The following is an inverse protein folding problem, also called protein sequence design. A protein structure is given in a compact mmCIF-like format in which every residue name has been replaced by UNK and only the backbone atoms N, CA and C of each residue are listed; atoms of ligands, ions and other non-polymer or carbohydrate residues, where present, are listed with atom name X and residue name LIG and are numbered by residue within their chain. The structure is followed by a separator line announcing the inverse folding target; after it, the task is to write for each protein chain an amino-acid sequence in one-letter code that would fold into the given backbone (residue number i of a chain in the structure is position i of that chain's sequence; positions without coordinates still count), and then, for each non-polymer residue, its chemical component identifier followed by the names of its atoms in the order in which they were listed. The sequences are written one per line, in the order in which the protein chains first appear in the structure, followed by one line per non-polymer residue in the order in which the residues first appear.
data_IF_841689180123
#
_entry.id   IF_841689180123
#
_cell.length_a   1.000
_cell.length_b   1.000
_cell.length_c   1.000
_cell.angle_alpha   90.00
_cell.angle_beta   90.00
_cell.angle_gamma   90.00
#
_symmetry.space_group_name_H-M   'P 1'
#
loop_
_entity.id
_entity.type
_entity.pdbx_description
1 polymer ?
#
# COMPACT_ATOMS: atom_id res chain seq x y z
N UNK A 1 20.49 -14.69 -63.30
CA UNK A 1 19.31 -14.12 -62.64
C UNK A 1 18.41 -14.77 -62.07
N UNK A 2 17.67 -15.64 -63.07
CA UNK A 2 16.82 -16.92 -63.18
C UNK A 2 17.14 -17.41 -61.28
N UNK A 3 18.15 -17.74 -61.19
CA UNK A 3 18.59 -18.97 -59.88
C UNK A 3 18.75 -17.44 -58.51
N UNK A 4 18.39 -16.51 -58.49
CA UNK A 4 18.39 -15.65 -57.75
C UNK A 4 16.84 -15.30 -57.29
N UNK A 5 15.55 -15.55 -58.26
CA UNK A 5 14.32 -15.63 -58.40
C UNK A 5 13.99 -16.75 -57.86
N UNK A 6 14.44 -18.25 -58.22
CA UNK A 6 13.98 -19.31 -57.57
C UNK A 6 14.29 -19.24 -56.38
N UNK A 7 15.52 -18.18 -55.80
CA UNK A 7 16.51 -18.61 -54.20
C UNK A 7 15.52 -17.59 -53.41
N UNK A 8 14.64 -16.78 -54.23
CA UNK A 8 13.90 -15.86 -53.44
C UNK A 8 12.78 -16.50 -52.98
N UNK A 9 11.99 -17.37 -54.12
CA UNK A 9 10.54 -17.93 -53.93
C UNK A 9 10.92 -19.16 -52.98
N UNK A 10 12.31 -19.80 -52.61
CA UNK A 10 12.72 -20.75 -51.54
C UNK A 10 12.52 -20.26 -50.47
N UNK A 11 12.89 -19.10 -50.21
CA UNK A 11 13.16 -17.97 -48.61
C UNK A 11 11.76 -17.93 -48.54
N UNK A 12 10.67 -17.91 -49.26
CA UNK A 12 9.09 -17.46 -48.61
C UNK A 12 8.71 -19.21 -47.98
N UNK A 13 9.12 -20.37 -48.78
CA UNK A 13 8.47 -21.22 -47.93
C UNK A 13 9.25 -22.03 -47.08
N UNK A 14 10.74 -21.32 -46.80
CA UNK A 14 11.39 -21.57 -45.35
C UNK A 14 10.85 -21.03 -43.87
N UNK A 15 10.33 -19.46 -44.47
CA UNK A 15 9.78 -18.66 -43.52
C UNK A 15 8.76 -19.03 -42.92
N UNK A 16 7.74 -19.34 -44.24
CA UNK A 16 6.02 -19.82 -44.12
C UNK A 16 6.13 -20.91 -43.21
N UNK A 17 7.00 -22.04 -42.79
CA UNK A 17 7.12 -23.14 -42.74
C UNK A 17 7.49 -22.94 -41.00
N UNK A 18 8.16 -22.21 -40.69
CA UNK A 18 9.02 -21.64 -39.28
C UNK A 18 7.53 -21.20 -38.66
N UNK A 19 6.79 -20.37 -39.38
CA UNK A 19 6.01 -19.67 -38.42
C UNK A 19 4.50 -20.01 -38.44
N UNK A 20 4.36 -21.38 -39.39
CA UNK A 20 3.48 -22.18 -39.02
C UNK A 20 3.61 -23.48 -37.67
N UNK A 21 5.08 -23.91 -37.99
CA UNK A 21 5.48 -24.69 -36.80
C UNK A 21 5.37 -23.67 -35.43
N UNK A 22 5.36 -22.57 -35.14
CA UNK A 22 5.41 -21.90 -34.09
C UNK A 22 4.22 -21.03 -33.83
N UNK A 23 3.63 -21.42 -34.29
CA UNK A 23 2.33 -20.29 -34.20
C UNK A 23 1.14 -20.75 -32.87
N UNK A 24 0.96 -22.14 -32.23
CA UNK A 24 1.13 -21.94 -30.92
C UNK A 24 1.75 -20.80 -29.67
N UNK A 25 3.25 -20.67 -30.38
CA UNK A 25 3.58 -19.96 -29.30
C UNK A 25 3.69 -18.27 -29.48
N UNK A 26 2.82 -17.93 -30.75
CA UNK A 26 2.27 -16.72 -31.03
C UNK A 26 1.35 -16.23 -30.25
N UNK A 27 0.17 -17.50 -30.44
CA UNK A 27 -0.69 -17.32 -29.28
C UNK A 27 -0.65 -17.21 -28.23
N UNK A 28 0.13 -18.08 -27.57
CA UNK A 28 0.73 -18.13 -26.21
C UNK A 28 1.29 -16.64 -25.89
N UNK A 29 2.07 -15.96 -26.45
CA UNK A 29 2.39 -14.23 -26.12
C UNK A 29 1.42 -13.63 -26.67
N UNK A 30 0.50 -13.52 -27.14
CA UNK A 30 -0.94 -12.60 -27.51
C UNK A 30 -1.12 -13.06 -25.86
N UNK A 31 -1.88 -13.95 -25.88
CA UNK A 31 -2.59 -14.18 -24.70
C UNK A 31 -1.40 -13.87 -23.20
N UNK A 32 -0.83 -14.23 -23.16
CA UNK A 32 -0.27 -13.60 -21.89
C UNK A 32 -0.29 -11.45 -21.90
N UNK A 33 0.03 -11.07 -23.31
CA UNK A 33 -0.17 -10.12 -23.24
C UNK A 33 -1.40 -9.33 -22.60
N UNK A 34 -2.64 -10.10 -23.18
CA UNK A 34 -4.02 -9.65 -23.25
C UNK A 34 -4.03 -9.60 -21.13
N UNK A 35 -3.67 -11.38 -20.43
CA UNK A 35 -3.54 -11.22 -19.33
C UNK A 35 -2.58 -9.82 -18.29
N UNK A 36 -1.39 -9.35 -19.18
CA UNK A 36 -0.88 -8.62 -18.68
C UNK A 36 -1.33 -7.54 -19.01
N UNK A 37 -1.72 -6.92 -19.58
CA UNK A 37 -2.96 -5.54 -19.60
C UNK A 37 -3.86 -5.05 -18.74
N UNK A 38 -4.70 -6.78 -18.70
CA UNK A 38 -6.11 -6.77 -17.73
C UNK A 38 -5.26 -6.51 -16.29
N UNK A 39 -4.18 -7.52 -15.79
CA UNK A 39 -3.46 -6.86 -14.72
C UNK A 39 -2.77 -5.52 -14.30
N UNK A 40 -2.70 -5.10 -15.40
CA UNK A 40 -1.98 -3.62 -15.43
C UNK A 40 -2.97 -2.64 -14.72
N UNK A 41 -4.64 -2.86 -15.14
CA UNK A 41 -5.62 -2.14 -14.78
C UNK A 41 -6.15 -2.69 -13.77
N UNK A 42 -6.16 -3.81 -13.20
CA UNK A 42 -6.39 -4.21 -11.79
C UNK A 42 -5.79 -3.60 -10.94
N UNK A 43 -4.14 -3.47 -11.23
CA UNK A 43 -3.05 -2.93 -10.15
C UNK A 43 -3.34 -1.38 -9.83
N UNK A 44 -3.82 -0.95 -10.91
CA UNK A 44 -4.01 0.91 -10.91
C UNK A 44 -5.36 0.75 -9.99
N UNK A 45 -6.63 0.11 -10.40
CA UNK A 45 -7.86 0.14 -9.41
C UNK A 45 -7.36 -0.29 -7.75
N UNK A 46 -7.04 -1.71 -7.53
CA UNK A 46 -6.45 -1.45 -6.22
C UNK A 46 -5.64 -0.19 -5.40
N UNK A 47 -4.51 0.09 -6.29
CA UNK A 47 -3.58 1.04 -5.47
C UNK A 47 -4.27 2.43 -5.15
N UNK A 48 -5.61 2.85 -6.41
CA UNK A 48 -6.60 4.08 -6.12
C UNK A 48 -7.64 3.76 -4.71
N UNK A 49 -7.84 2.43 -4.37
CA UNK A 49 -8.28 2.20 -3.35
C UNK A 49 -7.64 2.11 -2.27
N UNK A 50 -6.93 1.21 -2.06
CA UNK A 50 -5.52 1.24 -1.06
C UNK A 50 -5.51 2.94 -0.24
N UNK A 51 -4.96 3.50 -1.51
CA UNK A 51 -5.05 4.86 -0.84
C UNK A 51 -6.06 6.00 -0.60
N UNK A 52 -7.26 5.42 -0.41
CA UNK A 52 -8.13 5.89 -0.06
C UNK A 52 -8.76 5.29 0.74
N UNK A 53 -8.51 3.99 1.64
CA UNK A 53 -8.89 3.53 2.38
C UNK A 53 -7.45 3.70 3.84
N UNK A 54 -6.14 4.21 3.17
CA UNK A 54 -5.40 4.74 4.28
C UNK A 54 -5.67 5.91 5.02
N UNK A 55 -6.62 6.78 3.90
CA UNK A 55 -6.21 8.05 4.34
C UNK A 55 -8.07 8.42 5.34
N UNK A 56 -8.81 7.38 5.15
CA UNK A 56 -9.69 7.09 5.83
C UNK A 56 -9.55 6.37 7.32
N UNK A 57 -8.59 5.39 7.39
CA UNK A 57 -7.72 5.10 8.56
C UNK A 57 -6.62 5.99 9.34
N UNK A 58 -6.35 7.27 8.55
CA UNK A 58 -5.44 8.27 9.08
C UNK A 58 -6.58 8.85 9.64
N UNK A 59 -7.58 9.38 8.99
CA UNK A 59 -8.35 10.32 9.84
C UNK A 59 -8.76 9.81 11.09
N UNK A 60 -9.16 8.27 10.74
CA UNK A 60 -9.92 7.80 11.85
C UNK A 60 -8.74 7.79 13.29
N UNK A 61 -7.71 7.61 13.39
CA UNK A 61 -6.47 7.84 14.01
C UNK A 61 -6.08 8.94 14.65
N UNK A 62 -6.24 10.19 13.80
CA UNK A 62 -6.24 11.30 14.44
C UNK A 62 -7.68 11.60 15.21
N UNK A 63 -8.68 11.26 14.96
CA UNK A 63 -9.81 11.70 15.86
C UNK A 63 -9.82 10.74 17.07
N UNK A 64 -8.93 9.33 17.21
CA UNK A 64 -8.78 8.90 18.41
C UNK A 64 -7.72 9.65 19.18
N UNK A 65 -7.23 9.78 18.76
CA UNK A 65 -5.73 10.90 19.58
C UNK A 65 -5.96 11.88 19.63
N UNK A 66 -6.93 12.94 19.31
CA UNK A 66 -7.60 13.87 19.88
C UNK A 66 -8.50 13.93 21.03
N UNK A 67 -9.53 12.40 20.81
CA UNK A 67 -10.27 12.18 22.25
C UNK A 67 -9.08 11.49 23.09
N UNK A 68 -8.35 10.83 23.20
CA UNK A 68 -7.04 10.25 24.04
C UNK A 68 -6.67 11.76 24.70
N UNK A 69 -6.20 12.69 23.85
CA UNK A 69 -5.46 13.81 24.24
C UNK A 69 -6.35 14.69 25.03
N UNK A 70 -7.60 14.90 24.95
CA UNK A 70 -8.43 15.44 25.74
C UNK A 70 -9.05 14.76 27.04
N UNK A 71 -8.91 13.29 26.90
CA UNK A 71 -9.19 12.44 28.46
C UNK A 71 -7.68 12.40 28.85
N UNK A 72 -6.45 12.57 28.33
CA UNK A 72 -5.31 12.38 29.36
C UNK A 72 -5.10 14.07 29.58
N UNK A 73 -5.87 15.05 29.26
CA UNK A 73 -5.58 16.50 29.68
C UNK A 73 -6.66 16.90 30.83
N UNK A 74 -7.90 15.90 30.95
CA UNK A 74 -8.92 15.33 31.76
C UNK A 74 -8.44 14.95 33.14
N UNK A 75 -7.68 14.00 32.49
CA UNK A 75 -6.63 12.70 33.28
C UNK A 75 -5.53 13.36 34.01
N UNK A 76 -4.73 14.26 33.71
CA UNK A 76 -3.73 15.36 34.21
C UNK A 76 -4.01 15.50 35.93
N UNK A 77 -2.78 14.77 36.71
CA UNK A 77 -3.34 15.26 37.96
C UNK A 77 -2.84 16.31 37.93
N UNK A 78 -2.39 17.64 38.01
CA UNK A 78 -2.29 18.80 38.12
C UNK A 78 -3.92 19.53 37.87
N UNK A 79 -4.66 19.07 36.97
CA UNK A 79 -6.28 19.18 36.95
C UNK A 79 -7.29 18.55 37.25
N UNK A 80 -6.98 17.36 38.02
CA UNK A 80 -7.61 17.02 38.78
C UNK A 80 -7.40 18.18 40.20
N UNK A 81 -6.04 17.68 40.83
CA UNK A 81 -5.92 18.74 41.66
C UNK A 81 -6.67 19.98 41.78
N UNK A 82 -6.66 21.03 40.89
CA UNK A 82 -7.22 21.76 40.41
C UNK A 82 -8.82 21.88 40.82
N UNK A 83 -9.19 21.05 40.05
CA UNK A 83 -10.38 20.69 39.70
C UNK A 83 -11.19 20.53 41.43
N UNK A 84 -10.29 19.41 42.37
CA UNK A 84 -10.49 18.88 43.83
C UNK A 84 -10.46 20.09 44.42
N UNK A 85 -9.34 21.19 44.29
CA UNK A 85 -9.23 22.56 45.23
C UNK A 85 -10.65 23.01 45.80
N UNK A 86 -11.72 23.00 45.40
CA UNK A 86 -12.77 23.57 45.58
C UNK A 86 -14.10 22.61 46.44
N UNK A 87 -12.81 21.12 46.67
CA UNK A 87 -13.64 20.13 46.91
C UNK A 87 -12.78 19.69 48.49
N UNK A 88 -11.98 20.24 49.27
CA UNK A 88 -10.94 20.05 49.66
C UNK A 88 -10.39 19.28 50.41
N UNK A 89 -10.08 18.03 49.49
CA UNK A 89 -9.10 16.60 49.48
C UNK A 89 -8.07 17.09 48.82
N UNK A 90 -6.87 17.24 49.55
CA UNK A 90 -5.61 17.17 49.23
C UNK A 90 -5.05 15.89 48.92
N UNK A 91 -4.59 15.71 47.86
CA UNK A 91 -4.06 14.47 47.40
C UNK A 91 -2.63 15.44 47.96
N UNK A 92 -2.25 14.21 48.59
CA UNK A 92 -0.75 14.35 49.21
C UNK A 92 0.20 13.67 47.99
N UNK A 93 1.09 14.74 47.67
CA UNK A 93 2.03 14.96 46.27
C UNK A 93 2.62 13.45 46.97
N UNK A 94 2.92 12.02 46.14
CA UNK A 94 3.87 11.28 46.26
C UNK A 94 4.36 11.19 44.99
N UNK A 95 5.01 11.62 44.84
CA UNK A 95 6.15 11.98 43.45
C UNK A 95 7.05 10.30 43.51
N UNK A 96 7.42 9.78 42.61
CA UNK A 96 8.28 8.61 42.91
C UNK A 96 9.77 9.56 43.56
N UNK A 97 10.14 8.30 45.02
CA UNK A 97 11.32 8.93 45.65
C UNK A 97 12.55 8.64 44.83
N UNK A 98 13.14 9.34 44.32
CA UNK A 98 14.51 8.72 43.54
C UNK A 98 15.76 8.30 44.68
N UNK A 99 16.01 6.90 45.27
CA UNK A 99 17.01 6.84 45.90
C UNK A 99 18.28 7.11 44.93
N UNK A 100 19.21 8.19 45.46
CA UNK A 100 20.54 8.15 45.24
C UNK A 100 21.15 7.58 46.32
N UNK A 101 22.13 6.55 45.63
CA UNK A 101 23.10 5.12 46.19
C UNK A 101 24.69 6.57 46.62
N UNK A 102 24.99 6.59 47.35
CA UNK A 102 26.12 7.02 47.91
C UNK A 102 27.29 6.36 47.98
#
# INVERSE_FOLDING_TARGET
MANKMLNALNVSQHTTNLVFGNFKFMLFLGFLGIIYIANAHFAEKNVRRIQLKQKEMKELKWEYTSIKSETMYKSMQSQIDESLDPKGVNLANAGPKVIIKK
#
